data_IF_875778482245
#
_entry.id   IF_875778482245
#
_cell.length_a   1.000
_cell.length_b   1.000
_cell.length_c   1.000
_cell.angle_alpha   90.00
_cell.angle_beta   90.00
_cell.angle_gamma   90.00
#
_symmetry.space_group_name_H-M   'P 1'
#
loop_
_entity.id
_entity.type
_entity.pdbx_description
1 polymer ?
#
# COMPACT_ATOMS: atom_id res chain seq x y z
N UNK A 1 16.35 -24.52 16.93
CA UNK A 1 15.60 -23.01 17.54
C UNK A 1 15.59 -22.11 16.86
N UNK A 2 14.59 -21.08 16.53
CA UNK A 2 14.81 -19.48 15.45
C UNK A 2 13.80 -18.89 15.63
N UNK A 3 14.40 -17.34 16.01
CA UNK A 3 13.82 -15.97 15.89
C UNK A 3 13.73 -15.36 15.34
N UNK A 4 13.22 -14.94 14.45
CA UNK A 4 13.61 -13.79 12.99
C UNK A 4 12.21 -12.67 13.41
N UNK A 5 12.64 -11.36 13.67
CA UNK A 5 11.60 -10.10 13.97
C UNK A 5 11.75 -9.24 12.43
N UNK A 6 10.90 -8.54 12.15
CA UNK A 6 10.91 -7.78 11.24
C UNK A 6 10.37 -6.22 11.75
N UNK A 7 10.89 -4.64 11.04
CA UNK A 7 10.14 -3.76 11.38
C UNK A 7 9.71 -3.74 13.44
N UNK A 8 10.51 -4.01 14.34
CA UNK A 8 11.10 -4.01 15.39
C UNK A 8 10.31 -2.20 15.96
N UNK A 9 10.92 -1.19 15.05
CA UNK A 9 10.74 -0.04 15.44
C UNK A 9 9.42 0.49 15.20
N UNK A 10 8.99 -0.33 14.55
CA UNK A 10 7.51 -0.28 14.52
C UNK A 10 5.96 -0.44 15.58
N UNK A 11 7.14 -1.01 16.55
CA UNK A 11 6.40 -1.65 17.82
C UNK A 11 6.60 -0.49 18.90
N UNK A 12 7.53 0.18 18.61
CA UNK A 12 7.59 1.16 19.27
C UNK A 12 7.05 2.33 18.85
N UNK A 13 6.90 2.64 17.60
CA UNK A 13 6.43 4.25 16.93
C UNK A 13 5.64 3.60 15.98
N UNK A 14 3.86 3.70 16.05
CA UNK A 14 3.62 3.56 14.79
C UNK A 14 3.50 3.86 13.68
N UNK A 15 4.19 5.07 13.54
CA UNK A 15 4.85 5.77 12.36
C UNK A 15 6.05 5.65 11.86
N UNK A 16 6.90 4.83 12.21
CA UNK A 16 8.61 4.34 12.02
C UNK A 16 8.41 2.83 10.98
N UNK A 17 9.17 2.89 9.78
CA UNK A 17 8.93 2.04 8.99
C UNK A 17 7.32 1.37 8.33
N UNK A 18 6.58 2.75 8.15
CA UNK A 18 5.46 2.81 7.45
C UNK A 18 5.97 2.92 5.99
N UNK A 19 5.37 2.15 4.61
CA UNK A 19 5.99 2.62 3.42
C UNK A 19 4.96 3.39 3.21
N UNK A 20 5.08 4.48 1.57
CA UNK A 20 4.28 4.73 0.81
C UNK A 20 3.89 4.09 0.04
N UNK A 21 2.35 4.12 -0.70
CA UNK A 21 2.44 3.97 -1.86
C UNK A 21 1.16 4.68 -2.48
N UNK A 22 1.76 4.77 -4.03
CA UNK A 22 0.80 5.52 -4.95
C UNK A 22 -0.07 5.85 -4.63
N UNK A 23 -1.00 6.95 -4.63
CA UNK A 23 -2.23 6.95 -4.87
C UNK A 23 -2.85 6.60 -5.79
N UNK A 24 -3.87 5.78 -5.66
CA UNK A 24 -4.45 5.40 -6.85
C UNK A 24 -4.60 6.27 -8.32
N UNK A 25 -5.55 7.62 -7.81
CA UNK A 25 -5.60 8.55 -8.75
C UNK A 25 -4.34 9.46 -9.25
N UNK A 26 -3.50 9.07 -8.50
CA UNK A 26 -2.09 9.82 -8.99
C UNK A 26 -1.00 8.70 -10.15
N UNK A 27 -1.71 7.51 -10.32
CA UNK A 27 -1.00 6.42 -11.22
C UNK A 27 -2.52 6.37 -12.18
N UNK A 28 -3.66 7.19 -11.70
CA UNK A 28 -4.48 7.13 -13.10
C UNK A 28 -5.30 8.47 -12.81
N UNK A 29 -4.90 9.17 -14.25
CA UNK A 29 -5.36 11.09 -13.62
C UNK A 29 -6.54 10.80 -14.61
N UNK A 30 -6.73 10.12 -15.44
CA UNK A 30 -8.24 9.84 -16.42
C UNK A 30 -9.24 8.73 -15.58
N UNK A 31 -10.40 8.96 -15.75
CA UNK A 31 -11.17 8.21 -15.26
C UNK A 31 -12.59 8.15 -16.78
N UNK A 32 -13.27 6.99 -16.84
CA UNK A 32 -13.98 6.36 -18.36
C UNK A 32 -15.31 6.81 -17.48
N UNK A 33 -15.93 7.82 -17.90
CA UNK A 33 -17.20 8.58 -17.49
C UNK A 33 -18.32 8.19 -18.67
N UNK A 34 -18.24 7.57 -19.57
CA UNK A 34 -19.52 7.13 -20.58
C UNK A 34 -18.53 7.12 -22.28
N UNK A 35 -19.41 6.41 -23.30
CA UNK A 35 -18.99 6.32 -24.07
C UNK A 35 -20.03 7.30 -24.57
N UNK A 36 -19.49 8.24 -26.08
CA UNK A 36 -20.59 8.99 -26.81
C UNK A 36 -21.65 8.53 -27.33
N UNK A 37 -22.48 9.24 -27.98
CA UNK A 37 -23.36 8.26 -29.55
C UNK A 37 -22.74 7.75 -30.70
N UNK A 38 -21.36 7.79 -30.69
CA UNK A 38 -20.09 7.42 -32.12
C UNK A 38 -19.31 6.26 -30.77
N UNK A 39 -19.91 5.80 -29.86
CA UNK A 39 -18.75 4.71 -29.28
C UNK A 39 -17.86 5.38 -29.09
N UNK A 40 -17.29 5.71 -28.75
CA UNK A 40 -15.57 6.75 -28.17
C UNK A 40 -16.08 6.78 -26.89
N UNK A 41 -15.02 6.69 -26.17
CA UNK A 41 -14.84 6.95 -25.05
C UNK A 41 -14.51 8.22 -23.98
N UNK A 42 -15.68 8.69 -23.36
CA UNK A 42 -15.27 10.08 -22.86
C UNK A 42 -14.33 9.84 -21.35
N UNK A 43 -13.23 10.69 -21.13
CA UNK A 43 -12.69 10.54 -19.85
C UNK A 43 -12.58 11.76 -19.32
N UNK A 44 -12.45 12.03 -18.05
CA UNK A 44 -12.38 12.96 -17.25
C UNK A 44 -11.21 12.97 -16.31
N UNK A 45 -11.04 14.21 -16.20
CA UNK A 45 -9.43 14.21 -15.27
C UNK A 45 -9.57 14.21 -13.96
N UNK A 46 -9.44 13.72 -12.85
CA UNK A 46 -9.17 13.68 -11.63
C UNK A 46 -8.29 14.83 -10.44
N UNK A 47 -9.07 15.66 -10.69
CA UNK A 47 -8.59 16.76 -10.10
C UNK A 47 -8.51 16.96 -8.57
N UNK A 48 -9.07 15.66 -7.94
CA UNK A 48 -9.07 15.58 -6.12
C UNK A 48 -7.76 15.27 -5.74
N UNK A 49 -7.27 14.97 -6.04
CA UNK A 49 -5.89 14.41 -5.23
C UNK A 49 -4.97 15.53 -4.91
N UNK A 50 -5.15 15.82 -3.25
CA UNK A 50 -4.41 16.88 -2.74
C UNK A 50 -2.69 16.02 -2.19
N UNK A 51 -2.73 14.80 -2.25
CA UNK A 51 -1.36 13.61 -1.94
C UNK A 51 -1.09 12.67 -3.01
N UNK A 52 -0.23 13.09 -3.68
CA UNK A 52 0.91 11.69 -4.34
C UNK A 52 0.67 10.48 -3.83
N UNK A 53 1.50 10.65 -2.57
CA UNK A 53 1.59 9.06 -1.85
C UNK A 53 0.36 9.51 -0.51
N UNK A 54 0.35 7.67 -0.04
CA UNK A 54 -0.29 7.66 0.87
C UNK A 54 0.25 6.07 1.22
N UNK A 55 -0.30 6.02 2.66
CA UNK A 55 0.73 5.34 3.84
C UNK A 55 0.03 3.84 3.18
N UNK A 56 0.81 2.73 3.06
CA UNK A 56 0.57 1.49 2.57
C UNK A 56 0.65 0.82 3.93
N UNK A 57 -1.12 0.21 4.30
CA UNK A 57 -1.32 -0.11 6.01
C UNK A 57 -1.16 -1.95 5.60
N UNK A 58 -0.18 -2.35 4.97
CA UNK A 58 0.13 -3.74 4.17
C UNK A 58 1.20 -4.64 5.64
N UNK A 59 1.14 -6.07 5.72
CA UNK A 59 1.79 -6.66 6.44
C UNK A 59 3.92 -6.23 6.57
N UNK A 60 3.99 -5.62 5.53
CA UNK A 60 5.02 -4.76 5.62
C UNK A 60 5.64 -3.65 6.20
N UNK A 61 4.72 -2.86 6.34
CA UNK A 61 4.38 -1.91 7.34
C UNK A 61 3.76 -2.18 8.99
N UNK A 62 4.15 -3.07 9.51
CA UNK A 62 3.90 -3.58 10.79
C UNK A 62 4.89 -4.45 11.46
N UNK A 63 5.24 -4.45 12.99
CA UNK A 63 5.87 -5.38 13.38
C UNK A 63 5.59 -6.88 13.31
N UNK A 64 6.36 -7.40 12.86
CA UNK A 64 6.15 -8.73 12.78
C UNK A 64 7.42 -9.89 13.40
N UNK A 65 7.25 -11.11 14.33
CA UNK A 65 8.13 -11.69 14.70
C UNK A 65 7.85 -13.62 14.34
N UNK A 66 8.58 -14.07 14.36
CA UNK A 66 8.29 -15.17 13.81
C UNK A 66 9.56 -16.48 14.78
N UNK A 67 8.77 -17.13 15.65
CA UNK A 67 9.19 -18.25 16.10
C UNK A 67 9.64 -19.67 16.07
N UNK A 68 10.23 -20.34 15.84
CA UNK A 68 10.54 -21.45 15.26
C UNK A 68 11.73 -22.80 15.88
N UNK A 69 10.73 -23.34 16.61
CA UNK A 69 11.49 -24.96 17.12
C UNK A 69 11.03 -26.24 16.56
N UNK A 70 12.29 -26.46 16.50
CA UNK A 70 12.50 -28.06 15.84
C UNK A 70 13.52 -29.10 16.45
N UNK A 71 12.88 -30.23 16.55
CA UNK A 71 13.69 -31.13 17.57
C UNK A 71 13.66 -32.64 16.70
N UNK A 72 15.18 -32.83 16.81
CA UNK A 72 15.64 -33.97 15.59
C UNK A 72 15.84 -35.40 16.61
N UNK A 73 15.40 -36.63 16.62
CA UNK A 73 15.53 -37.49 17.21
C UNK A 73 17.42 -38.60 16.22
#
# INVERSE_FOLDING_TARGET
MSIDIVNVANLLNSDWGVRSIANRGATSSLELVKFNSKGAPVFNYKHNLKKTFRDAVTLASRWQMQVGLRYNF
#
